data_IF_591377774647
#
_entry.id   IF_591377774647
#
_cell.length_a   1.000
_cell.length_b   1.000
_cell.length_c   1.000
_cell.angle_alpha   90.00
_cell.angle_beta   90.00
_cell.angle_gamma   90.00
#
_symmetry.space_group_name_H-M   'P 1'
#
loop_
_entity.id
_entity.type
_entity.pdbx_description
1 polymer ?
#
# COMPACT_ATOMS: atom_id res chain seq x y z
N UNK A 1 -6.54 -0.68 -12.35
CA UNK A 1 -6.21 -1.92 -13.11
C UNK A 1 -4.82 -1.78 -12.80
N UNK A 2 -4.47 -3.09 -12.11
CA UNK A 2 -2.87 -3.25 -11.55
C UNK A 2 -1.89 -3.47 -12.54
N UNK A 3 -0.13 -2.92 -12.19
CA UNK A 3 0.48 -3.15 -12.62
C UNK A 3 1.69 -4.59 -12.79
N UNK A 4 1.57 -5.18 -13.15
CA UNK A 4 2.34 -6.37 -12.69
C UNK A 4 3.85 -6.76 -13.86
N UNK A 5 5.25 -6.93 -12.63
CA UNK A 5 6.16 -6.61 -13.85
C UNK A 5 6.71 -8.56 -13.83
N UNK A 6 6.11 -9.07 -14.56
CA UNK A 6 7.48 -10.40 -14.84
C UNK A 6 9.12 -10.34 -14.91
N UNK A 7 9.27 -11.20 -14.28
CA UNK A 7 11.55 -11.10 -14.15
C UNK A 7 11.08 -12.79 -14.57
N UNK A 8 11.76 -13.79 -15.59
CA UNK A 8 11.79 -15.13 -16.02
C UNK A 8 12.68 -14.83 -17.28
N UNK A 9 13.70 -15.33 -17.34
CA UNK A 9 14.85 -15.72 -18.54
C UNK A 9 14.11 -16.72 -19.62
N UNK A 10 13.21 -17.19 -19.00
CA UNK A 10 12.59 -18.63 -20.54
C UNK A 10 11.33 -17.56 -20.83
N UNK A 11 11.73 -17.75 -22.47
CA UNK A 11 10.89 -16.70 -22.58
C UNK A 11 9.77 -16.93 -23.25
N UNK A 12 9.41 -18.16 -22.93
CA UNK A 12 8.10 -19.37 -23.33
C UNK A 12 7.40 -18.94 -22.22
N UNK A 13 7.58 -19.47 -21.26
CA UNK A 13 7.24 -19.23 -19.42
C UNK A 13 6.64 -17.57 -19.00
N UNK A 14 7.74 -17.06 -19.60
CA UNK A 14 7.52 -15.24 -19.73
C UNK A 14 6.17 -14.69 -20.43
N UNK A 15 6.14 -15.49 -21.72
CA UNK A 15 4.87 -15.25 -22.65
C UNK A 15 3.73 -16.07 -21.97
N UNK A 16 3.72 -17.15 -21.25
CA UNK A 16 2.58 -17.97 -20.57
C UNK A 16 1.94 -16.92 -19.22
N UNK A 17 2.79 -16.76 -18.84
CA UNK A 17 2.42 -15.68 -17.43
C UNK A 17 1.65 -14.14 -17.99
N UNK A 18 2.18 -13.72 -18.72
CA UNK A 18 2.40 -12.91 -19.20
C UNK A 18 0.55 -12.91 -20.00
N UNK A 19 0.08 -13.24 -20.82
CA UNK A 19 -1.11 -13.97 -21.43
C UNK A 19 -1.83 -14.25 -20.34
N UNK A 20 -1.40 -14.84 -19.10
CA UNK A 20 -2.73 -15.56 -18.32
C UNK A 20 -2.94 -14.51 -17.47
N UNK A 21 -2.17 -13.74 -17.20
CA UNK A 21 -2.31 -12.62 -16.34
C UNK A 21 -3.29 -11.43 -16.72
N UNK A 22 -2.69 -11.43 -18.47
CA UNK A 22 -3.19 -10.20 -19.40
C UNK A 22 -5.30 -10.12 -19.31
N UNK A 23 -5.38 -12.13 -20.10
CA UNK A 23 -6.60 -12.44 -19.45
C UNK A 23 -7.26 -12.49 -18.19
N UNK A 24 -6.48 -12.09 -17.01
CA UNK A 24 -7.16 -12.29 -15.74
C UNK A 24 -7.40 -10.71 -15.62
N UNK A 25 -6.72 -9.31 -16.26
CA UNK A 25 -7.54 -7.96 -16.42
C UNK A 25 -6.23 -7.16 -15.93
N UNK A 26 -4.86 -7.94 -15.68
CA UNK A 26 -4.10 -7.00 -15.43
C UNK A 26 -3.29 -6.53 -16.53
N UNK A 27 -2.37 -5.36 -16.17
CA UNK A 27 -1.31 -4.97 -17.48
C UNK A 27 -0.07 -5.56 -16.97
N UNK A 28 0.22 -6.33 -17.56
CA UNK A 28 1.61 -6.58 -17.97
C UNK A 28 2.89 -6.50 -18.59
N UNK A 29 3.95 -6.39 -17.94
CA UNK A 29 4.99 -6.51 -18.96
C UNK A 29 5.73 -7.39 -18.15
N UNK A 30 6.97 -7.85 -18.91
CA UNK A 30 7.98 -9.16 -18.94
C UNK A 30 9.51 -8.84 -19.41
N UNK A 31 10.20 -8.91 -18.52
CA UNK A 31 11.96 -8.78 -18.81
C UNK A 31 12.22 -10.20 -18.52
N UNK A 32 13.72 -10.50 -19.19
CA UNK A 32 14.67 -11.16 -18.77
C UNK A 32 15.41 -11.42 -17.62
N UNK A 33 15.79 -10.26 -16.64
CA UNK A 33 16.73 -10.81 -15.75
C UNK A 33 16.17 -9.61 -15.08
N UNK A 34 17.25 -9.61 -13.46
CA UNK A 34 16.95 -8.54 -12.62
C UNK A 34 17.86 -7.25 -12.72
N UNK A 35 18.13 -7.29 -13.53
CA UNK A 35 19.20 -5.96 -13.56
C UNK A 35 17.86 -5.26 -14.69
N UNK A 36 17.23 -5.83 -15.72
CA UNK A 36 16.39 -5.32 -16.29
C UNK A 36 15.04 -4.93 -15.55
N UNK A 37 14.60 -5.90 -14.96
CA UNK A 37 13.93 -5.61 -14.12
C UNK A 37 13.88 -4.45 -13.23
N UNK A 38 15.23 -3.67 -12.81
CA UNK A 38 15.14 -2.87 -11.90
C UNK A 38 15.29 -1.37 -12.77
N UNK A 39 15.84 -1.26 -14.30
CA UNK A 39 15.60 -0.59 -15.47
C UNK A 39 14.26 -0.54 -15.86
N UNK A 40 13.49 -1.30 -15.86
CA UNK A 40 11.93 -1.41 -15.85
C UNK A 40 11.03 -0.53 -15.23
N UNK A 41 11.61 -0.55 -13.68
CA UNK A 41 11.04 0.14 -12.38
C UNK A 41 11.52 1.59 -12.16
N UNK A 42 12.50 2.04 -13.14
CA UNK A 42 12.92 3.64 -13.46
C UNK A 42 11.70 4.35 -13.96
N UNK A 43 11.47 3.46 -14.85
CA UNK A 43 10.58 3.96 -15.73
C UNK A 43 9.12 3.76 -15.18
N UNK A 44 8.36 3.22 -15.28
CA UNK A 44 7.09 2.23 -14.93
C UNK A 44 7.11 1.83 -13.72
N UNK A 45 5.68 1.95 -12.70
CA UNK A 45 6.58 1.30 -11.26
C UNK A 45 5.50 0.01 -11.37
N UNK A 46 5.58 -0.62 -10.59
CA UNK A 46 5.10 -2.04 -10.41
C UNK A 46 4.31 -2.40 -9.07
N UNK A 47 2.79 -2.61 -9.28
CA UNK A 47 1.84 -3.25 -8.15
C UNK A 47 2.57 -4.43 -7.63
N UNK A 48 2.96 -5.46 -8.63
CA UNK A 48 3.15 -7.05 -8.11
C UNK A 48 4.52 -7.31 -8.87
N UNK A 49 5.69 -7.78 -8.39
CA UNK A 49 6.76 -8.48 -8.85
C UNK A 49 6.70 -10.02 -8.90
N UNK A 50 6.14 -10.92 -10.27
CA UNK A 50 7.24 -12.01 -10.09
C UNK A 50 8.26 -12.27 -10.95
N UNK A 51 9.00 -13.09 -10.06
CA UNK A 51 10.62 -12.94 -10.32
C UNK A 51 10.68 -14.85 -10.30
N UNK A 52 11.36 -15.40 -10.96
CA UNK A 52 11.91 -16.35 -11.19
C UNK A 52 13.38 -16.48 -9.96
N UNK A 53 13.83 -17.11 -9.73
CA UNK A 53 14.90 -17.13 -8.94
C UNK A 53 16.22 -16.95 -9.61
N UNK A 54 16.69 -18.29 -10.81
CA UNK A 54 17.58 -18.56 -11.27
C UNK A 54 17.66 -17.86 -12.57
N UNK A 55 18.45 -16.91 -12.66
CA UNK A 55 18.31 -15.92 -13.62
C UNK A 55 19.87 -15.54 -13.51
N UNK A 56 20.30 -15.29 -15.56
CA UNK A 56 21.54 -14.86 -15.42
C UNK A 56 21.62 -13.64 -15.11
N UNK A 57 23.10 -12.72 -14.92
CA UNK A 57 23.08 -11.35 -14.89
C UNK A 57 22.80 -10.81 -13.50
N UNK A 58 21.73 -11.16 -13.26
CA UNK A 58 21.03 -10.94 -11.88
C UNK A 58 20.24 -11.57 -11.39
N UNK A 59 20.09 -12.81 -10.38
CA UNK A 59 19.20 -13.27 -9.63
C UNK A 59 18.28 -12.88 -8.97
N UNK A 60 16.87 -13.47 -8.77
CA UNK A 60 15.81 -12.75 -7.98
C UNK A 60 16.37 -12.57 -6.84
N UNK A 61 17.05 -13.37 -5.77
CA UNK A 61 17.53 -12.60 -4.74
C UNK A 61 18.19 -11.66 -4.74
N UNK A 62 18.92 -11.16 -5.51
CA UNK A 62 19.63 -10.13 -5.23
C UNK A 62 18.62 -9.04 -6.70
N UNK A 63 17.81 -8.89 -6.87
CA UNK A 63 16.84 -8.07 -7.37
C UNK A 63 15.80 -8.32 -6.18
N UNK A 64 15.44 -9.17 -5.27
CA UNK A 64 14.35 -8.58 -3.97
C UNK A 64 15.73 -7.92 -2.65
N UNK A 65 16.82 -7.85 -2.77
CA UNK A 65 17.60 -7.38 -2.30
C UNK A 65 17.48 -5.65 -2.22
N UNK A 66 18.02 -5.59 -3.89
CA UNK A 66 18.23 -4.32 -3.93
C UNK A 66 17.16 -3.33 -4.26
N UNK A 67 15.64 -3.88 -4.20
CA UNK A 67 14.48 -3.44 -4.06
C UNK A 67 14.30 -3.17 -2.89
N UNK A 68 14.44 -3.81 -1.63
CA UNK A 68 14.20 -3.83 -0.23
C UNK A 68 15.22 -2.30 0.37
N UNK A 69 16.84 -2.70 0.04
CA UNK A 69 17.54 -1.70 0.21
C UNK A 69 17.28 -0.55 -0.49
N UNK A 70 17.00 -0.03 -1.54
CA UNK A 70 16.02 1.60 -2.05
C UNK A 70 14.81 1.02 -1.28
N UNK A 71 14.33 0.97 -0.80
CA UNK A 71 13.17 1.32 0.45
C UNK A 71 11.83 0.75 -0.44
N UNK A 72 11.77 -0.11 -1.96
CA UNK A 72 10.52 -0.45 -2.06
C UNK A 72 9.89 -2.01 -1.89
N UNK A 73 8.96 -1.42 -0.94
CA UNK A 73 7.83 -2.42 -0.89
C UNK A 73 6.91 -3.02 -1.90
N UNK A 74 7.22 -3.02 -2.79
CA UNK A 74 6.16 -3.75 -3.59
C UNK A 74 6.40 -5.25 -3.59
N UNK A 75 5.35 -5.92 -3.53
CA UNK A 75 5.21 -7.15 -3.10
C UNK A 75 5.92 -8.16 -4.07
N UNK A 76 6.63 -9.11 -3.95
CA UNK A 76 7.65 -10.17 -4.39
C UNK A 76 6.60 -11.51 -4.38
N UNK A 77 6.68 -11.91 -5.78
CA UNK A 77 6.01 -13.90 -5.46
C UNK A 77 7.31 -14.05 -6.68
N UNK A 78 8.07 -15.10 -5.40
CA UNK A 78 9.32 -16.22 -5.97
C UNK A 78 8.82 -17.14 -6.88
N UNK A 79 8.87 -17.00 -7.92
CA UNK A 79 9.45 -18.97 -8.00
C UNK A 79 10.66 -19.94 -8.47
N UNK A 80 10.65 -20.71 -8.02
CA UNK A 80 11.34 -21.41 -7.51
C UNK A 80 11.55 -22.92 -7.62
N UNK A 81 13.03 -23.58 -8.23
CA UNK A 81 12.88 -25.29 -8.77
C UNK A 81 12.92 -25.94 -7.35
N UNK A 82 12.10 -27.23 -7.48
CA UNK A 82 12.02 -28.16 -6.75
C UNK A 82 12.98 -28.41 -5.56
N UNK A 83 14.15 -28.00 -5.46
CA UNK A 83 15.65 -28.55 -4.62
C UNK A 83 15.82 -27.47 -4.01
N UNK A 84 15.40 -26.18 -3.98
CA UNK A 84 15.90 -25.10 -3.23
C UNK A 84 15.41 -24.68 -2.09
N UNK A 85 15.21 -25.91 -1.23
CA UNK A 85 14.14 -26.16 0.42
C UNK A 85 15.16 -25.21 0.64
N UNK A 86 16.42 -25.60 1.32
CA UNK A 86 17.79 -24.62 1.68
C UNK A 86 17.31 -23.16 0.96
N UNK A 87 17.51 -23.15 -0.06
CA UNK A 87 17.28 -21.69 -0.75
C UNK A 87 15.89 -20.93 -0.21
N UNK A 88 14.92 -21.46 0.43
CA UNK A 88 13.35 -21.29 1.09
C UNK A 88 14.13 -20.63 2.32
N UNK A 89 14.95 -20.84 2.78
CA UNK A 89 15.18 -20.17 3.83
C UNK A 89 16.14 -18.35 3.65
N UNK A 90 16.54 -18.99 2.82
CA UNK A 90 17.76 -17.76 2.86
C UNK A 90 16.36 -16.62 2.13
N UNK A 91 15.37 -17.32 1.15
CA UNK A 91 14.19 -16.39 0.19
C UNK A 91 13.56 -15.20 1.49
N UNK A 92 13.15 -16.37 2.64
CA UNK A 92 12.43 -15.16 3.96
C UNK A 92 13.32 -14.40 4.46
N UNK A 93 14.77 -14.57 4.34
CA UNK A 93 16.00 -13.26 4.34
C UNK A 93 16.13 -12.31 3.79
N UNK A 94 15.52 -12.64 2.37
CA UNK A 94 15.84 -11.27 1.75
C UNK A 94 14.61 -10.61 1.48
N UNK A 95 13.23 -10.76 2.37
CA UNK A 95 11.95 -9.98 1.97
C UNK A 95 11.15 -9.99 0.89
N UNK A 96 11.08 -11.70 0.51
CA UNK A 96 9.96 -12.19 -0.08
C UNK A 96 8.31 -12.41 0.58
N UNK A 97 7.76 -12.13 -0.24
CA UNK A 97 6.33 -12.13 0.01
C UNK A 97 5.62 -13.64 -0.02
N UNK A 98 5.69 -14.44 -1.17
CA UNK A 98 5.07 -15.64 -1.14
C UNK A 98 6.00 -16.25 -2.13
N UNK A 99 5.82 -17.52 -2.48
CA UNK A 99 7.04 -18.43 -3.27
C UNK A 99 5.60 -19.41 -3.62
N UNK A 100 6.23 -19.76 -5.44
CA UNK A 100 5.60 -20.84 -5.90
C UNK A 100 6.91 -21.99 -6.52
N UNK A 101 7.03 -23.37 -6.60
CA UNK A 101 7.29 -23.85 -7.11
C UNK A 101 6.90 -24.56 -8.60
N UNK A 102 8.38 -24.78 -9.61
CA UNK A 102 8.17 -24.98 -10.29
C UNK A 102 7.79 -26.88 -10.80
N UNK A 103 7.08 -26.99 -11.17
CA UNK A 103 6.37 -26.47 -12.40
C UNK A 103 5.03 -25.69 -11.99
N UNK A 104 4.94 -24.43 -12.46
CA UNK A 104 3.88 -23.34 -11.95
C UNK A 104 2.79 -23.76 -12.73
N UNK A 105 1.59 -24.22 -11.61
CA UNK A 105 0.07 -23.71 -11.85
C UNK A 105 -0.38 -22.76 -11.61
N UNK A 106 -0.50 -21.77 -13.21
CA UNK A 106 -1.19 -20.92 -13.35
C UNK A 106 -2.13 -20.55 -12.75
N UNK A 107 -3.42 -21.49 -12.65
CA UNK A 107 -4.22 -21.01 -11.93
C UNK A 107 -4.15 -20.46 -10.54
N UNK A 108 -3.29 -21.25 -9.95
CA UNK A 108 -2.77 -21.19 -8.34
C UNK A 108 -2.12 -19.69 -8.47
N UNK A 109 -0.65 -19.55 -9.55
CA UNK A 109 -0.17 -18.13 -9.83
C UNK A 109 -1.48 -17.15 -9.39
N UNK A 110 -2.41 -16.93 -10.32
CA UNK A 110 -3.39 -16.04 -10.52
C UNK A 110 -3.88 -15.83 -8.82
N UNK A 111 -4.49 -16.76 -8.12
CA UNK A 111 -5.10 -17.06 -6.83
C UNK A 111 -3.80 -16.17 -5.89
N UNK A 112 -2.19 -16.20 -5.86
CA UNK A 112 -1.58 -16.00 -5.60
C UNK A 112 -1.26 -14.32 -5.45
N UNK A 113 -1.30 -13.96 -6.57
CA UNK A 113 -1.25 -12.56 -7.46
C UNK A 113 -2.66 -11.71 -6.39
N UNK A 114 -3.66 -12.33 -6.65
CA UNK A 114 -5.02 -11.64 -6.05
C UNK A 114 -4.53 -11.38 -4.45
N UNK A 115 -4.08 -12.49 -4.06
CA UNK A 115 -4.28 -12.38 -2.45
C UNK A 115 -3.14 -11.40 -2.24
N UNK A 116 -1.43 -11.44 -2.55
CA UNK A 116 -0.43 -10.21 -2.50
C UNK A 116 -0.99 -8.86 -2.64
N UNK A 117 -1.33 -8.70 -3.64
CA UNK A 117 -2.19 -7.76 -4.48
C UNK A 117 -3.37 -7.04 -3.23
N UNK A 118 -4.21 -7.60 -2.87
CA UNK A 118 -5.09 -7.50 -1.94
C UNK A 118 -4.57 -7.25 -0.59
N UNK A 119 -3.56 -7.39 -0.22
CA UNK A 119 -2.61 -7.55 1.05
C UNK A 119 -1.88 -6.16 1.10
N UNK A 120 -1.16 -6.22 -0.02
CA UNK A 120 -0.74 -4.99 -0.09
C UNK A 120 -1.71 -3.67 -0.12
N UNK A 121 -2.75 -3.73 -0.70
CA UNK A 121 -3.92 -2.99 -0.53
C UNK A 121 -4.51 -2.47 0.52
N UNK A 122 -4.61 -3.57 1.31
CA UNK A 122 -5.21 -3.57 2.75
C UNK A 122 -3.60 -2.65 3.26
N UNK A 123 -2.62 -2.71 3.72
CA UNK A 123 -1.37 -2.15 4.28
C UNK A 123 -1.95 -0.84 3.55
N UNK A 124 -1.67 -0.34 2.50
CA UNK A 124 -2.05 0.82 1.89
C UNK A 124 -3.33 1.30 1.86
N UNK A 125 -4.29 0.98 2.60
CA UNK A 125 -5.77 1.47 2.79
C UNK A 125 -5.51 1.71 4.34
N UNK A 126 -4.31 1.08 4.91
CA UNK A 126 -3.92 1.56 6.73
C UNK A 126 -3.16 2.85 6.84
N UNK A 127 -2.44 3.14 5.63
CA UNK A 127 -1.15 3.92 5.85
C UNK A 127 -1.97 5.36 4.57
N UNK A 128 -2.01 6.40 5.35
CA UNK A 128 -2.26 7.43 4.41
C UNK A 128 -1.09 8.30 4.16
N UNK A 129 -0.91 8.94 3.32
CA UNK A 129 0.19 9.94 3.45
C UNK A 129 -0.21 10.96 2.79
N UNK A 130 -0.09 12.48 3.41
CA UNK A 130 -0.05 13.77 2.53
C UNK A 130 0.84 14.58 2.75
N UNK A 131 1.69 14.45 1.85
CA UNK A 131 3.15 14.95 1.79
C UNK A 131 4.05 13.98 2.25
N UNK A 132 4.87 15.26 3.56
CA UNK A 132 5.89 13.91 4.60
C UNK A 132 4.85 13.37 6.05
N UNK A 133 3.34 13.75 5.57
CA UNK A 133 2.98 13.10 7.08
C UNK A 133 2.25 12.28 6.84
N UNK A 134 2.23 10.69 7.75
CA UNK A 134 2.16 9.44 7.75
C UNK A 134 0.95 9.66 8.29
N UNK A 135 -0.29 8.39 8.34
CA UNK A 135 -1.14 8.44 9.44
C UNK A 135 -1.31 6.85 9.47
N UNK A 136 -0.89 6.13 10.56
CA UNK A 136 -0.59 4.69 10.57
C UNK A 136 -2.14 4.34 11.14
N UNK A 137 -3.24 3.77 10.18
CA UNK A 137 -4.59 2.95 11.44
C UNK A 137 -4.12 2.46 12.58
N UNK A 138 -3.75 0.95 12.09
CA UNK A 138 -3.14 -0.55 13.14
C UNK A 138 -2.27 0.57 14.38
N UNK A 139 -1.59 1.62 14.59
CA UNK A 139 -0.91 2.05 15.94
C UNK A 139 -2.00 2.95 16.09
N UNK A 140 -2.82 3.75 15.26
CA UNK A 140 -3.24 4.77 15.70
C UNK A 140 -2.36 6.32 15.43
N UNK A 141 -1.44 5.67 14.83
CA UNK A 141 -0.02 6.74 15.19
C UNK A 141 0.02 8.19 13.78
N UNK A 142 0.23 9.28 13.87
CA UNK A 142 0.52 10.22 12.48
C UNK A 142 2.00 10.62 12.79
N UNK A 143 2.71 10.35 11.87
CA UNK A 143 4.68 10.53 11.64
C UNK A 143 4.24 11.54 11.07
N UNK A 144 5.80 12.12 11.32
CA UNK A 144 6.08 13.21 10.46
C UNK A 144 7.73 13.00 9.88
N UNK A 145 8.81 13.57 9.06
CA UNK A 145 10.03 13.46 9.48
C UNK A 145 11.08 13.67 10.52
N UNK A 146 10.40 14.47 11.89
CA UNK A 146 10.73 14.73 12.78
C UNK A 146 9.75 14.07 13.90
N UNK A 147 8.82 13.92 14.48
CA UNK A 147 7.71 13.85 15.09
C UNK A 147 6.87 12.24 15.09
N UNK A 148 6.60 12.07 15.91
CA UNK A 148 5.63 11.05 15.91
C UNK A 148 4.77 11.08 17.07
N UNK A 149 3.46 11.11 17.17
CA UNK A 149 1.94 10.87 18.29
C UNK A 149 1.18 9.93 17.78
N UNK A 150 0.66 9.36 18.90
CA UNK A 150 -0.36 7.78 19.14
C UNK A 150 -1.37 8.89 19.38
N UNK A 151 -2.55 9.15 18.67
CA UNK A 151 -3.83 9.95 18.87
C UNK A 151 -4.69 9.14 19.46
N UNK A 152 -5.70 9.30 20.63
CA UNK A 152 -6.94 8.38 20.60
C UNK A 152 -7.78 8.10 19.63
N UNK A 153 -8.57 7.35 19.75
CA UNK A 153 -8.77 6.82 18.78
C UNK A 153 -10.04 7.11 17.84
N UNK A 154 -10.85 8.24 18.48
CA UNK A 154 -11.95 8.91 17.86
C UNK A 154 -11.08 10.31 16.95
N UNK A 155 -10.21 11.02 17.61
CA UNK A 155 -9.32 12.13 16.96
C UNK A 155 -8.36 11.46 15.99
N UNK A 156 -8.16 10.41 15.66
CA UNK A 156 -7.13 9.51 15.28
C UNK A 156 -8.43 9.29 13.59
N UNK A 157 -9.35 8.33 13.87
CA UNK A 157 -9.99 8.24 13.00
C UNK A 157 -11.23 9.59 12.17
N UNK A 158 -11.33 10.50 12.75
CA UNK A 158 -11.70 11.88 12.26
C UNK A 158 -10.65 12.60 11.60
N UNK A 159 -9.56 12.87 11.73
CA UNK A 159 -8.47 13.02 11.09
C UNK A 159 -8.26 12.17 9.82
N UNK A 160 -8.02 10.68 10.39
CA UNK A 160 -7.99 9.68 9.24
C UNK A 160 -9.10 9.68 7.68
N UNK A 161 -10.44 9.88 8.15
CA UNK A 161 -11.40 10.04 7.35
C UNK A 161 -11.60 11.37 6.77
N UNK A 162 -11.42 12.77 7.11
CA UNK A 162 -10.94 13.80 6.55
C UNK A 162 -9.74 13.26 5.20
N UNK A 163 -8.72 12.73 6.00
CA UNK A 163 -7.74 12.84 5.21
C UNK A 163 -7.06 11.79 4.00
N UNK A 164 -8.45 10.68 4.18
CA UNK A 164 -8.50 9.56 2.68
C UNK A 164 -9.15 10.20 1.75
N UNK A 165 -9.77 11.45 1.91
CA UNK A 165 -10.37 12.21 0.61
C UNK A 165 -10.02 14.14 0.25
N UNK A 166 -8.99 14.18 0.28
CA UNK A 166 -8.48 16.24 0.61
C UNK A 166 -9.48 16.69 -0.08
N UNK A 167 -9.78 17.73 0.58
CA UNK A 167 -11.00 18.57 -0.43
C UNK A 167 -12.12 18.35 -0.32
N UNK A 168 -12.78 16.99 0.12
CA UNK A 168 -13.80 16.58 -0.01
C UNK A 168 -14.28 17.20 1.71
N UNK A 169 -15.33 18.05 1.59
CA UNK A 169 -16.38 18.61 2.87
C UNK A 169 -16.96 17.10 3.03
N UNK A 170 -17.09 16.93 4.62
CA UNK A 170 -18.06 16.14 5.55
C UNK A 170 -18.74 17.08 6.54
N UNK A 171 -19.88 16.43 6.12
CA UNK A 171 -21.30 17.68 7.49
C UNK A 171 -21.00 16.81 9.09
N UNK A 172 -21.22 17.75 9.99
CA UNK A 172 -20.82 17.14 11.23
C UNK A 172 -21.87 15.70 11.73
N UNK A 173 -22.65 15.64 10.87
CA UNK A 173 -23.53 14.44 11.00
C UNK A 173 -22.82 13.20 10.24
N UNK A 174 -22.37 13.30 8.99
CA UNK A 174 -21.66 12.27 8.34
C UNK A 174 -20.47 11.95 9.70
N UNK A 175 -19.59 13.02 10.05
CA UNK A 175 -18.44 12.62 10.72
C UNK A 175 -19.47 12.08 12.28
N UNK A 176 -20.25 12.43 12.16
CA UNK A 176 -20.94 12.06 13.86
C UNK A 176 -21.53 9.96 13.50
N UNK A 177 -21.65 10.36 12.44
CA UNK A 177 -22.01 8.47 12.29
C UNK A 177 -21.50 7.66 11.64
N UNK A 178 -20.44 8.24 11.49
CA UNK A 178 -19.31 7.28 10.92
C UNK A 178 -18.06 6.78 11.77
N UNK A 179 -18.06 7.77 12.84
CA UNK A 179 -17.20 7.32 14.16
C UNK A 179 -17.67 7.23 15.08
N UNK A 180 -18.43 7.60 15.67
CA UNK A 180 -19.78 7.42 16.90
C UNK A 180 -20.71 6.12 17.14
N UNK A 181 -21.12 5.98 15.47
CA UNK A 181 -21.88 4.68 14.90
C UNK A 181 -23.81 5.76 15.10
N UNK A 182 -24.64 5.08 14.53
CA UNK A 182 -25.72 5.17 14.60
C UNK A 182 -26.36 5.42 15.40
N UNK A 183 -27.28 6.54 15.96
CA UNK A 183 -28.42 6.13 17.49
C UNK A 183 -27.78 7.41 18.33
N UNK A 184 -26.91 8.15 18.33
CA UNK A 184 -26.66 9.23 19.35
C UNK A 184 -27.75 10.29 18.83
N UNK A 185 -28.44 10.64 19.84
CA UNK A 185 -29.56 11.39 19.59
C UNK A 185 -28.86 12.92 19.18
N UNK A 186 -29.79 13.49 17.81
CA UNK A 186 -28.86 14.09 17.22
C UNK A 186 -28.55 15.85 17.21
N UNK A 187 -28.93 16.49 18.57
CA UNK A 187 -28.51 17.77 18.56
C UNK A 187 -27.73 18.14 19.88
N UNK A 188 -27.36 17.30 20.53
CA UNK A 188 -26.11 17.67 21.64
C UNK A 188 -24.75 16.98 21.03
N UNK A 189 -24.71 16.17 20.25
CA UNK A 189 -23.25 15.33 20.12
C UNK A 189 -22.65 15.86 18.71
N UNK A 190 -23.62 16.96 18.23
CA UNK A 190 -22.52 17.42 16.96
C UNK A 190 -21.17 18.28 17.33
N UNK A 191 -21.69 19.10 18.77
CA UNK A 191 -20.69 19.53 19.42
C UNK A 191 -19.27 19.14 19.64
N UNK A 192 -19.17 17.75 20.10
CA UNK A 192 -18.25 16.85 20.22
C UNK A 192 -17.65 16.55 19.03
N UNK A 193 -17.72 16.92 17.59
CA UNK A 193 -17.07 16.96 16.59
C UNK A 193 -16.23 18.01 16.57
N UNK A 194 -16.88 19.19 16.87
CA UNK A 194 -16.43 20.44 17.09
C UNK A 194 -15.10 20.14 18.09
N UNK A 195 -15.34 19.54 19.01
CA UNK A 195 -14.24 19.89 20.37
C UNK A 195 -13.25 18.78 19.79
N UNK A 196 -13.62 17.72 19.12
CA UNK A 196 -12.12 17.02 18.47
C UNK A 196 -11.04 17.38 17.31
N UNK A 197 -12.09 18.04 16.72
CA UNK A 197 -11.70 19.59 15.45
C UNK A 197 -10.96 20.18 15.83
N UNK A 198 -11.51 21.19 17.22
CA UNK A 198 -10.34 21.65 17.86
C UNK A 198 -8.84 21.81 18.36
N UNK A 199 -9.08 20.39 19.11
CA UNK A 199 -7.68 19.66 19.62
C UNK A 199 -6.97 19.03 18.91
N UNK A 200 -7.33 18.56 17.09
CA UNK A 200 -6.35 18.02 16.13
C UNK A 200 -5.98 19.42 15.57
N UNK A 201 -6.87 20.45 15.41
CA UNK A 201 -6.35 21.67 14.93
C UNK A 201 -4.95 22.23 15.74
N UNK A 202 -4.95 22.05 17.07
CA UNK A 202 -4.08 22.71 18.10
C UNK A 202 -2.89 21.89 17.83
N UNK A 203 -3.01 20.36 18.16
CA UNK A 203 -1.77 19.45 18.09
C UNK A 203 -1.13 19.91 16.39
N UNK A 204 -1.93 19.87 15.75
CA UNK A 204 -1.34 20.15 13.87
C UNK A 204 -0.90 21.09 13.83
N UNK A 205 -1.45 22.05 14.38
CA UNK A 205 -0.80 23.81 14.35
C UNK A 205 0.56 24.05 13.41
N UNK A 206 1.08 23.27 13.55
CA UNK A 206 2.81 23.30 12.89
C UNK A 206 3.06 22.74 11.59
N UNK A 207 2.14 22.08 11.30
CA UNK A 207 2.35 20.84 10.18
C UNK A 207 1.99 21.54 8.74
N UNK A 208 3.03 21.38 7.86
CA UNK A 208 3.19 21.78 6.62
C UNK A 208 2.74 21.17 5.70
N UNK A 209 2.26 19.76 5.49
CA UNK A 209 1.42 18.75 4.61
C UNK A 209 -0.20 18.94 4.74
N UNK A 210 -0.55 19.19 5.44
CA UNK A 210 -1.76 19.72 5.82
C UNK A 210 -2.78 20.73 6.83
N UNK A 211 -4.13 20.63 6.26
CA UNK A 211 -4.45 21.49 7.58
C UNK A 211 -6.34 21.42 7.24
N UNK A 212 -7.28 21.55 8.81
CA UNK A 212 -8.11 21.41 8.54
C UNK A 212 -8.98 22.39 8.46
N UNK A 213 -9.80 22.74 7.44
CA UNK A 213 -10.65 23.54 6.96
C UNK A 213 -11.86 23.53 7.61
N UNK A 214 -12.95 25.25 8.27
CA UNK A 214 -14.29 24.83 8.33
C UNK A 214 -15.00 25.29 7.23
N UNK A 215 -16.02 24.62 6.90
CA UNK A 215 -16.87 25.31 5.39
C UNK A 215 -18.49 25.79 6.32
N UNK A 216 -18.49 27.02 7.07
CA UNK A 216 -18.89 27.21 7.14
C UNK A 216 -20.67 26.72 7.18
N UNK A 217 -21.66 26.31 7.98
CA UNK A 217 -22.90 25.99 8.24
C UNK A 217 -23.44 24.68 7.86
N UNK A 218 -21.71 23.50 7.23
CA UNK A 218 -21.29 22.68 6.77
C UNK A 218 -21.17 21.41 7.31
N UNK A 219 -19.66 22.07 7.57
CA UNK A 219 -18.80 20.50 8.68
C UNK A 219 -17.14 21.50 7.90
N UNK A 220 -16.62 20.27 7.66
CA UNK A 220 -14.72 20.41 7.88
C UNK A 220 -14.64 19.13 6.92
N UNK A 221 -13.16 19.84 6.58
CA UNK A 221 -12.70 19.11 5.35
C UNK A 221 -11.15 19.12 5.75
N UNK A 222 -10.24 18.33 5.60
CA UNK A 222 -8.63 18.34 5.26
C UNK A 222 -7.91 19.15 3.90
N UNK A 223 -7.19 19.89 3.96
CA UNK A 223 -6.68 20.21 2.68
C UNK A 223 -5.29 20.05 2.40
N UNK A 224 -4.15 19.36 1.45
CA UNK A 224 -2.91 19.01 1.21
C UNK A 224 -2.34 21.05 1.02
N UNK A 225 -1.63 20.80 1.56
CA UNK A 225 -0.67 22.39 1.81
C UNK A 225 0.54 22.31 0.51
#
# INVERSE_FOLDING_TARGET
>A
MFNILIVEDDYELRHLFQRVLVQNGYRVRGVEDGKAALKSLEKEYADLIISDIMMPVMDGYELVRALRGSGIQTPVLMITAKDAFDDMRKGFLSGTDDYMVKPVNVNEMVLRVEALLRRAQMINERRLVLGGTELLLDSLTVATENDSCVLPHKEFMLLYKMASSPGRTFTRQQIMDDIWGYGYEAESDTHTVDVHIARLRDRFRENQDFRIETIRGVGYKVVKL
#
